data_IF_629646629841
#
_entry.id   IF_629646629841
#
_cell.length_a   1.000
_cell.length_b   1.000
_cell.length_c   1.000
_cell.angle_alpha   90.00
_cell.angle_beta   90.00
_cell.angle_gamma   90.00
#
_symmetry.space_group_name_H-M   'P 1'
#
loop_
_entity.id
_entity.type
_entity.pdbx_description
1 polymer ?
#
# COMPACT_ATOMS: atom_id res chain seq x y z
N UNK A 1 22.17 -1.23 0.45
CA UNK A 1 21.13 -0.85 1.59
C UNK A 1 21.40 -1.06 3.04
N UNK A 2 21.22 0.25 4.02
CA UNK A 2 21.34 -0.05 4.81
C UNK A 2 21.11 -1.28 6.09
N UNK A 3 21.50 -2.19 6.73
CA UNK A 3 20.73 -3.18 7.37
C UNK A 3 19.44 -2.66 8.31
N UNK A 4 18.50 -3.01 8.56
CA UNK A 4 17.28 -2.89 9.32
C UNK A 4 17.87 -2.74 10.98
N UNK A 5 17.83 -1.67 11.34
CA UNK A 5 18.02 -1.75 12.73
C UNK A 5 17.19 -1.92 13.63
N UNK A 6 17.25 -3.24 14.55
CA UNK A 6 16.16 -3.74 15.21
C UNK A 6 16.23 -3.55 16.45
N UNK A 7 17.29 -2.72 17.05
CA UNK A 7 17.54 -1.79 18.25
C UNK A 7 16.54 -0.62 18.53
N UNK A 8 16.12 0.67 16.82
CA UNK A 8 15.66 1.19 17.43
C UNK A 8 14.05 0.88 17.20
N UNK A 9 13.11 1.22 18.58
CA UNK A 9 12.15 0.58 18.44
C UNK A 9 10.52 1.47 17.05
N UNK A 10 11.08 2.40 17.25
CA UNK A 10 10.58 3.26 15.83
C UNK A 10 10.71 3.01 14.29
N UNK A 11 11.56 1.96 14.00
CA UNK A 11 11.71 0.69 12.84
C UNK A 11 10.27 -0.34 12.76
N UNK A 12 10.26 -0.79 14.12
CA UNK A 12 9.21 -1.79 13.63
C UNK A 12 7.51 -0.73 13.65
N UNK A 13 7.32 0.14 14.24
CA UNK A 13 6.54 1.65 13.20
C UNK A 13 6.40 1.81 12.45
N UNK A 14 7.63 1.58 11.42
CA UNK A 14 7.73 2.27 10.36
C UNK A 14 7.69 0.78 9.40
N UNK A 15 7.85 -0.42 9.62
CA UNK A 15 7.89 -1.56 8.90
C UNK A 15 7.49 -1.14 7.41
N UNK A 16 6.60 -0.75 6.96
CA UNK A 16 5.77 -1.16 5.56
C UNK A 16 5.70 0.59 5.53
N UNK A 17 6.53 0.81 4.52
CA UNK A 17 6.77 2.52 3.74
C UNK A 17 5.70 2.75 3.16
N UNK A 18 4.67 2.40 2.41
CA UNK A 18 3.97 2.47 1.52
C UNK A 18 2.91 2.69 2.25
N UNK A 19 2.65 2.14 3.55
CA UNK A 19 1.13 2.38 4.61
C UNK A 19 1.74 3.33 5.24
N UNK A 20 2.78 3.65 5.79
CA UNK A 20 2.93 4.73 6.30
C UNK A 20 3.24 6.22 5.35
N UNK A 21 3.48 6.04 4.06
CA UNK A 21 3.70 7.16 3.05
C UNK A 21 2.34 7.45 3.12
N UNK A 22 1.23 6.95 2.96
CA UNK A 22 -0.12 6.37 2.75
C UNK A 22 -1.00 7.54 3.90
N UNK A 23 -1.49 9.08 3.64
CA UNK A 23 -2.01 10.05 4.54
C UNK A 23 -3.67 9.38 5.55
N UNK A 24 -3.97 8.19 4.65
CA UNK A 24 -4.89 7.22 5.59
C UNK A 24 -4.37 6.23 5.43
N UNK A 25 -3.16 5.93 5.93
CA UNK A 25 -2.75 4.36 6.32
C UNK A 25 -3.27 3.52 5.68
N UNK A 26 -3.66 3.31 4.58
CA UNK A 26 -4.53 1.70 4.02
C UNK A 26 -3.06 0.65 4.43
N UNK A 27 -3.99 0.17 4.92
CA UNK A 27 -3.51 -1.64 4.37
C UNK A 27 -2.75 -1.85 2.96
N UNK A 28 -1.78 -1.37 2.30
CA UNK A 28 -1.68 -1.59 1.56
C UNK A 28 -0.93 -3.22 1.00
N UNK A 29 -0.24 -3.97 1.94
CA UNK A 29 0.16 -5.16 1.65
C UNK A 29 -0.99 -6.09 1.69
N UNK A 30 -1.94 -6.35 2.74
CA UNK A 30 -3.20 -6.72 3.04
C UNK A 30 -3.93 -6.81 1.56
N UNK A 31 -4.30 -5.63 1.28
CA UNK A 31 -5.28 -5.79 0.11
C UNK A 31 -4.32 -6.08 -1.21
N UNK A 32 -3.05 -6.48 -1.40
CA UNK A 32 -2.49 -6.78 -2.32
C UNK A 32 -2.63 -7.85 -2.53
N UNK A 33 -2.30 -8.27 -1.22
CA UNK A 33 -2.16 -10.47 -1.31
C UNK A 33 -3.63 -10.72 -1.51
N UNK A 34 -4.69 -9.59 -1.15
CA UNK A 34 -5.92 -9.98 -1.29
C UNK A 34 -6.26 -10.15 -3.17
N UNK A 35 -5.99 -9.28 -3.20
CA UNK A 35 -6.19 -9.12 -5.18
C UNK A 35 -5.03 -10.17 -5.65
N UNK A 36 -3.70 -10.49 -5.14
CA UNK A 36 -3.24 -11.78 -6.08
C UNK A 36 -3.72 -12.98 -5.46
N UNK A 37 -4.69 -13.06 -4.65
CA UNK A 37 -5.62 -14.47 -4.01
C UNK A 37 -7.23 -14.50 -5.09
N UNK A 38 -7.34 -13.33 -6.19
CA UNK A 38 -8.78 -13.04 -6.54
C UNK A 38 -9.82 -12.51 -5.69
N UNK A 39 -9.52 -12.33 -4.52
CA UNK A 39 -10.35 -11.69 -3.57
C UNK A 39 -10.96 -10.41 -3.80
N UNK A 40 -11.19 -9.90 -4.93
CA UNK A 40 -11.23 -8.27 -5.11
C UNK A 40 -12.22 -8.09 -3.80
N UNK A 41 -13.22 -8.51 -3.77
CA UNK A 41 -14.08 -7.81 -3.04
C UNK A 41 -13.85 -7.98 -1.50
N UNK A 42 -13.20 -8.81 -0.58
CA UNK A 42 -12.12 -8.86 0.62
C UNK A 42 -10.80 -7.17 0.53
N UNK A 43 -10.30 -7.36 -0.83
CA UNK A 43 -9.33 -6.56 -0.91
C UNK A 43 -10.13 -4.77 -0.93
N UNK A 44 -11.40 -4.62 -1.53
CA UNK A 44 -12.19 -3.67 -1.58
C UNK A 44 -12.30 -3.14 0.16
N UNK A 45 -13.03 -4.13 0.60
CA UNK A 45 -13.62 -3.94 2.54
C UNK A 45 -12.45 -4.00 3.15
N UNK A 46 -11.37 -4.11 2.89
CA UNK A 46 -9.93 -3.93 3.30
C UNK A 46 -9.48 -2.36 3.18
N UNK A 47 -9.29 -2.23 2.01
CA UNK A 47 -9.07 -0.84 1.35
C UNK A 47 -10.00 -0.02 2.51
N UNK A 48 -11.57 0.18 2.29
CA UNK A 48 -12.61 0.80 2.49
C UNK A 48 -12.40 1.19 4.37
N UNK A 49 -11.89 0.08 5.20
CA UNK A 49 -11.29 -0.07 6.29
C UNK A 49 -10.62 1.63 7.05
N UNK A 50 -10.00 2.17 6.00
CA UNK A 50 -9.13 3.37 6.58
C UNK A 50 -9.60 4.23 5.75
N UNK A 51 -10.61 4.08 4.73
CA UNK A 51 -11.22 4.97 3.50
C UNK A 51 -12.10 5.18 2.88
N UNK A 52 -13.28 5.50 2.85
CA UNK A 52 -14.47 5.54 2.51
C UNK A 52 -14.34 5.85 1.10
N UNK A 53 -13.59 6.19 0.61
CA UNK A 53 -13.64 6.29 -1.36
C UNK A 53 -12.63 5.27 -1.74
N UNK A 54 -12.33 4.22 -1.59
CA UNK A 54 -11.45 3.46 -2.79
C UNK A 54 -11.55 3.32 -4.08
N UNK A 55 -12.68 3.88 -4.88
CA UNK A 55 -12.66 3.55 -6.01
C UNK A 55 -12.58 4.98 -6.72
N UNK A 56 -13.22 5.71 -6.01
CA UNK A 56 -12.35 7.23 -6.49
C UNK A 56 -10.91 7.02 -6.21
N UNK A 57 -10.26 7.00 -4.98
CA UNK A 57 -9.24 7.27 -4.94
C UNK A 57 -7.82 6.25 -5.60
N UNK A 58 -8.63 5.07 -6.45
CA UNK A 58 -8.15 4.32 -7.15
C UNK A 58 -7.79 4.99 -8.25
N UNK A 59 -8.75 6.17 -8.43
CA UNK A 59 -8.58 7.27 -10.15
C UNK A 59 -7.77 8.43 -9.56
N UNK A 60 -8.07 8.94 -8.87
CA UNK A 60 -7.31 10.73 -8.37
C UNK A 60 -6.32 10.78 -7.50
N UNK A 61 -6.10 9.64 -6.67
CA UNK A 61 -4.52 9.44 -5.51
C UNK A 61 -3.57 9.96 -6.33
N UNK A 62 -2.74 10.88 -5.66
CA UNK A 62 -1.41 11.41 -6.18
C UNK A 62 -0.33 10.80 -5.55
N UNK A 63 -0.76 9.48 -5.20
CA UNK A 63 0.26 7.91 -5.04
C UNK A 63 1.52 8.30 -4.15
N UNK A 64 1.04 8.83 -2.95
CA UNK A 64 2.62 9.03 -2.07
C UNK A 64 3.29 7.92 -1.71
N UNK A 65 2.46 6.79 -1.80
CA UNK A 65 2.84 5.52 -1.36
C UNK A 65 3.91 4.47 -2.52
N UNK A 66 3.57 5.38 -4.06
CA UNK A 66 4.41 4.34 -4.63
C UNK A 66 5.92 5.10 -4.67
N UNK A 67 6.44 6.05 -4.78
CA UNK A 67 8.15 6.41 -4.40
C UNK A 67 8.55 5.97 -3.24
N UNK A 68 7.71 5.58 -2.01
CA UNK A 68 7.88 5.14 -1.03
C UNK A 68 7.97 3.75 -0.97
N UNK A 69 7.66 2.82 -1.86
CA UNK A 69 7.45 1.93 -1.89
C UNK A 69 9.37 1.17 -2.09
N UNK A 70 9.26 -0.35 -1.06
CA UNK A 70 10.39 -0.54 -1.03
C UNK A 70 10.79 -1.35 -2.25
N UNK A 71 9.87 -1.96 -2.91
CA UNK A 71 10.48 -2.52 -4.21
C UNK A 71 11.41 -1.49 -5.60
N UNK A 72 10.66 -0.32 -5.54
CA UNK A 72 11.35 0.99 -6.26
C UNK A 72 13.17 1.01 -5.42
N UNK A 73 13.10 0.34 -4.60
CA UNK A 73 14.93 0.74 -3.96
C UNK A 73 15.47 -0.77 -4.15
N UNK A 74 14.40 -1.85 -4.03
CA UNK A 74 15.43 -3.32 -4.28
C UNK A 74 15.23 -3.40 -5.90
N UNK A 75 14.24 -3.20 -6.90
CA UNK A 75 14.06 -3.89 -7.84
C UNK A 75 13.59 -2.45 -9.21
N UNK A 76 14.35 -1.71 -8.59
CA UNK A 76 13.97 -0.03 -9.72
C UNK A 76 12.60 0.02 -10.00
N UNK A 77 11.86 -0.54 -9.36
CA UNK A 77 10.47 0.15 -9.84
C UNK A 77 9.09 -0.32 -8.77
N UNK A 78 8.79 0.49 -8.64
CA UNK A 78 7.52 0.55 -7.17
C UNK A 78 6.28 -0.25 -7.48
N UNK A 79 5.38 -0.83 -6.80
CA UNK A 79 4.14 -1.37 -7.35
C UNK A 79 3.62 -0.42 -7.78
N UNK A 80 2.49 -0.78 -9.05
CA UNK A 80 1.30 0.32 -9.47
C UNK A 80 -0.02 0.28 -8.39
N UNK A 81 0.84 0.52 -7.09
CA UNK A 81 -0.46 0.53 -5.90
C UNK A 81 -1.51 1.00 -6.08
N UNK A 82 -1.98 2.64 -6.92
CA UNK A 82 -3.08 3.12 -6.62
C UNK A 82 -3.53 2.53 -8.30
N UNK A 83 -2.93 1.69 -9.00
CA UNK A 83 -3.55 0.86 -9.67
C UNK A 83 -4.50 -0.29 -9.55
N UNK A 84 -3.76 -1.32 -8.52
CA UNK A 84 -4.58 -2.32 -7.89
C UNK A 84 -5.85 -2.03 -6.99
N UNK A 85 -5.74 -0.31 -6.18
CA UNK A 85 -6.47 -0.16 -5.15
C UNK A 85 -8.02 0.04 -6.16
N UNK A 86 -7.47 0.47 -7.93
CA UNK A 86 -8.98 0.85 -8.67
C UNK A 86 -9.44 -0.20 -9.27
N UNK A 87 -8.65 -1.66 -9.26
CA UNK A 87 -8.90 -3.42 -9.50
C UNK A 87 -9.53 -3.53 -8.19
N UNK A 88 -9.27 -3.52 -7.56
CA UNK A 88 -10.46 -3.71 -6.36
C UNK A 88 -11.90 -3.13 -5.96
N UNK A 89 -12.21 -2.11 -7.01
CA UNK A 89 -13.28 -1.41 -6.96
C UNK A 89 -14.02 -1.40 -8.15
N UNK A 90 -13.39 -1.86 -9.05
CA UNK A 90 -14.06 -2.29 -10.38
C UNK A 90 -14.48 -3.96 -10.49
#
# INVERSE_FOLDING_TARGET
MKPTNTADPDYFHKVVDCQWACPAHTPVPEYIRLIAQGQFSEAYLVNRRSNVFPGILGRVCDRPCEPACRRGRVEDEPVAICRLKRVAAD
#
